data_IF_203394497554
#
_entry.id   IF_203394497554
#
_cell.length_a   1.000
_cell.length_b   1.000
_cell.length_c   1.000
_cell.angle_alpha   90.00
_cell.angle_beta   90.00
_cell.angle_gamma   90.00
#
_symmetry.space_group_name_H-M   'P 1'
#
loop_
_entity.id
_entity.type
_entity.pdbx_description
1 polymer ?
#
# COMPACT_ATOMS: atom_id res chain seq x y z
N UNK A 1 -14.65 -4.47 19.85
CA UNK A 1 -13.21 -3.54 19.79
C UNK A 1 -11.83 -4.16 20.62
N UNK A 2 -10.92 -4.46 19.93
CA UNK A 2 -9.79 -5.14 19.69
C UNK A 2 -9.10 -4.63 21.03
N UNK A 3 -8.54 -4.79 22.03
CA UNK A 3 -7.85 -4.52 23.23
C UNK A 3 -6.86 -4.54 22.77
N UNK A 4 -5.95 -3.43 23.90
CA UNK A 4 -4.39 -3.18 23.75
C UNK A 4 -3.73 -5.13 24.02
N UNK A 5 -4.34 -5.77 25.07
CA UNK A 5 -3.74 -7.12 25.87
C UNK A 5 -3.77 -8.06 24.33
N UNK A 6 -4.98 -7.76 24.08
CA UNK A 6 -5.30 -9.17 22.64
C UNK A 6 -4.44 -8.25 21.37
N UNK A 7 -4.30 -7.24 21.26
CA UNK A 7 -3.51 -6.86 20.34
C UNK A 7 -1.99 -6.92 20.67
N UNK A 8 -1.03 -6.83 21.66
CA UNK A 8 0.07 -7.44 22.08
C UNK A 8 -0.08 -9.27 21.94
N UNK A 9 -0.52 -9.43 22.66
CA UNK A 9 -1.10 -11.49 22.62
C UNK A 9 -0.53 -11.80 21.36
N UNK A 10 -1.38 -11.35 19.99
CA UNK A 10 -1.71 -11.48 18.61
C UNK A 10 -0.06 -11.06 18.01
N UNK A 11 0.45 -10.19 18.30
CA UNK A 11 1.76 -9.97 17.99
C UNK A 11 2.96 -10.67 18.44
N UNK A 12 2.80 -11.49 19.56
CA UNK A 12 3.58 -11.80 20.39
C UNK A 12 3.44 -13.51 19.15
N UNK A 13 2.16 -13.89 19.05
CA UNK A 13 1.88 -14.89 18.64
C UNK A 13 1.84 -15.07 17.26
N UNK A 14 2.14 -13.84 16.24
CA UNK A 14 2.75 -13.58 14.63
C UNK A 14 3.86 -13.73 14.78
N UNK A 15 4.79 -12.89 15.37
CA UNK A 15 6.46 -13.23 15.78
C UNK A 15 6.83 -14.26 16.65
N UNK A 16 6.19 -14.94 17.23
CA UNK A 16 6.66 -16.24 17.52
C UNK A 16 6.56 -17.25 16.72
N UNK A 17 5.56 -17.19 15.44
CA UNK A 17 5.84 -17.96 14.02
C UNK A 17 6.56 -17.58 12.98
N UNK A 18 7.11 -16.23 12.62
CA UNK A 18 7.95 -15.41 12.04
C UNK A 18 8.52 -14.66 12.56
N UNK A 19 10.25 -14.95 12.68
CA UNK A 19 11.06 -13.97 12.79
C UNK A 19 11.13 -12.68 12.30
N UNK A 20 11.29 -12.26 13.72
CA UNK A 20 11.19 -10.50 13.57
C UNK A 20 12.51 -10.11 13.12
N UNK A 21 12.93 -9.65 12.15
CA UNK A 21 14.52 -9.13 11.52
C UNK A 21 15.31 -8.01 12.39
N UNK A 22 14.67 -7.29 13.71
CA UNK A 22 14.68 -5.96 13.70
C UNK A 22 14.64 -6.24 15.47
N UNK A 23 15.38 -5.39 16.43
CA UNK A 23 15.18 -5.72 17.58
C UNK A 23 13.84 -5.31 18.27
N UNK A 24 13.23 -6.37 19.15
CA UNK A 24 11.56 -6.29 20.00
C UNK A 24 11.50 -4.76 20.24
N UNK A 25 12.91 -4.34 21.08
CA UNK A 25 12.42 -2.65 21.48
C UNK A 25 11.59 -1.72 20.28
N UNK A 26 11.26 -2.37 19.25
CA UNK A 26 10.31 -1.79 18.23
C UNK A 26 8.74 -2.41 18.06
N UNK A 27 8.73 -3.14 19.17
CA UNK A 27 7.32 -3.36 18.88
C UNK A 27 6.43 -2.62 19.56
N UNK A 28 5.28 -1.98 19.12
CA UNK A 28 4.38 -1.45 20.12
C UNK A 28 4.35 -1.99 21.96
N UNK A 29 4.54 -2.74 22.16
CA UNK A 29 4.43 -3.38 23.24
C UNK A 29 5.73 -2.85 24.26
N UNK A 30 6.59 -3.39 23.47
CA UNK A 30 8.30 -2.73 24.43
C UNK A 30 8.44 -1.38 24.30
N UNK A 31 7.84 -0.84 23.14
CA UNK A 31 7.77 0.88 22.98
C UNK A 31 6.79 1.34 24.22
N UNK A 32 5.72 0.41 24.68
CA UNK A 32 4.98 1.51 25.70
C UNK A 32 5.56 1.15 27.13
N UNK A 33 6.42 -0.29 27.51
CA UNK A 33 6.92 -0.06 28.80
C UNK A 33 7.87 0.33 28.89
N UNK A 34 9.04 0.51 28.03
CA UNK A 34 10.00 1.81 27.93
C UNK A 34 9.31 3.04 28.35
N UNK A 35 8.25 3.81 28.22
CA UNK A 35 7.37 4.68 28.04
C UNK A 35 7.90 5.78 27.15
N UNK A 36 7.90 4.97 25.89
CA UNK A 36 8.57 5.85 24.51
C UNK A 36 7.03 6.21 23.83
N UNK A 37 5.86 5.32 23.86
CA UNK A 37 4.62 5.24 23.51
C UNK A 37 3.73 5.31 24.63
N UNK A 38 3.05 6.60 25.20
CA UNK A 38 1.59 6.17 25.95
C UNK A 38 0.89 5.20 25.64
N UNK A 39 0.01 4.27 26.31
CA UNK A 39 -0.69 3.50 26.35
C UNK A 39 -2.10 3.50 25.51
N UNK A 40 -2.46 5.46 25.56
CA UNK A 40 -3.88 6.22 25.10
C UNK A 40 -3.01 5.83 23.57
N UNK A 41 -1.89 6.02 23.25
CA UNK A 41 -1.55 6.42 21.83
C UNK A 41 -1.69 4.96 20.91
N UNK A 42 -1.30 4.03 22.15
CA UNK A 42 -1.94 2.49 21.30
C UNK A 42 -2.83 2.47 20.52
N UNK A 43 -4.23 2.71 21.26
CA UNK A 43 -5.40 2.40 20.83
C UNK A 43 -5.38 3.46 19.83
N UNK A 44 -4.98 4.69 19.86
CA UNK A 44 -5.12 5.14 18.18
C UNK A 44 -4.62 4.85 17.49
N UNK A 45 -3.54 4.24 17.62
CA UNK A 45 -2.38 3.60 16.27
C UNK A 45 -3.07 2.07 15.65
N UNK A 46 -3.69 1.81 16.61
CA UNK A 46 -4.02 0.52 16.40
C UNK A 46 -6.17 0.58 15.69
N UNK A 47 -6.51 1.23 16.02
CA UNK A 47 -8.05 1.76 16.00
C UNK A 47 -8.08 2.41 14.59
N UNK A 48 -6.93 3.64 14.50
CA UNK A 48 -7.06 4.43 13.14
C UNK A 48 -6.73 3.58 11.81
N UNK A 49 -5.98 2.70 12.11
CA UNK A 49 -5.77 1.54 10.91
C UNK A 49 -7.03 1.14 10.29
N UNK A 50 -6.83 1.52 8.71
CA UNK A 50 -8.35 1.14 7.92
C UNK A 50 -7.95 0.88 6.72
N UNK A 51 -8.72 0.25 6.28
CA UNK A 51 -8.17 -0.06 4.51
C UNK A 51 -9.03 0.87 3.76
N UNK A 52 -8.29 1.77 2.73
CA UNK A 52 -8.68 2.82 1.78
C UNK A 52 -9.13 1.93 0.29
N UNK A 53 -10.64 2.82 -0.01
CA UNK A 53 -10.97 2.08 -1.23
C UNK A 53 -11.44 3.32 -2.32
N UNK A 54 -10.68 3.19 -2.86
CA UNK A 54 -10.66 4.52 -4.55
C UNK A 54 -12.54 3.87 -4.89
N UNK A 55 -13.25 5.07 -5.35
CA UNK A 55 -14.76 4.84 -6.45
C UNK A 55 -14.53 3.84 -7.25
N UNK A 56 -13.39 3.93 -8.29
CA UNK A 56 -13.07 3.61 -9.07
C UNK A 56 -12.74 1.66 -8.78
N UNK A 57 -11.77 1.66 -7.77
CA UNK A 57 -11.38 0.02 -7.44
C UNK A 57 -12.88 -0.33 -6.81
N UNK A 58 -13.50 0.38 -6.35
CA UNK A 58 -15.19 -0.20 -5.66
C UNK A 58 -15.68 -0.77 -6.74
N UNK A 59 -16.23 0.33 -7.99
CA UNK A 59 -16.79 -0.40 -9.15
C UNK A 59 -16.22 -1.78 -10.08
N UNK A 60 -14.86 -1.71 -9.79
CA UNK A 60 -13.89 -2.75 -10.37
C UNK A 60 -14.37 -4.10 -9.88
N UNK A 61 -14.45 -3.61 -8.65
CA UNK A 61 -14.70 -4.87 -7.44
C UNK A 61 -16.42 -5.91 -7.66
N UNK A 62 -17.10 -4.47 -8.40
CA UNK A 62 -18.54 -4.78 -7.90
C UNK A 62 -18.69 -6.00 -9.41
N UNK A 63 -17.93 -5.68 -10.64
CA UNK A 63 -17.93 -5.90 -11.67
C UNK A 63 -17.38 -6.83 -11.97
N UNK A 64 -15.98 -7.44 -11.21
CA UNK A 64 -15.25 -8.25 -10.77
C UNK A 64 -16.48 -9.37 -10.36
N UNK A 65 -16.63 -9.35 -9.73
CA UNK A 65 -17.79 -10.69 -8.71
C UNK A 65 -18.99 -10.73 -9.69
N UNK A 66 -19.78 -9.82 -10.39
CA UNK A 66 -20.42 -10.09 -11.27
C UNK A 66 -20.31 -11.04 -12.65
N UNK A 67 -18.64 -10.79 -13.22
CA UNK A 67 -17.99 -11.45 -14.13
C UNK A 67 -17.73 -12.98 -13.40
N UNK A 68 -17.12 -12.89 -12.94
CA UNK A 68 -16.50 -14.44 -11.54
C UNK A 68 -17.79 -15.25 -11.79
N UNK A 69 -18.84 -14.66 -11.07
CA UNK A 69 -20.19 -15.36 -10.86
C UNK A 69 -20.79 -16.22 -12.38
N UNK A 70 -20.39 -15.66 -13.69
CA UNK A 70 -20.70 -16.46 -14.78
C UNK A 70 -19.48 -16.99 -15.47
N UNK A 71 -18.56 -16.36 -15.43
CA UNK A 71 -17.36 -16.69 -16.31
C UNK A 71 -16.07 -17.66 -15.22
N UNK A 72 -16.30 -17.34 -13.74
CA UNK A 72 -15.16 -18.21 -13.03
C UNK A 72 -14.87 -19.16 -13.09
N UNK A 73 -13.82 -19.85 -12.65
CA UNK A 73 -13.75 -21.32 -12.53
C UNK A 73 -14.56 -22.03 -11.65
N UNK A 74 -13.90 -23.30 -11.13
CA UNK A 74 -14.94 -24.29 -10.40
C UNK A 74 -14.68 -23.87 -9.32
N UNK A 75 -13.20 -23.68 -8.85
CA UNK A 75 -12.18 -23.21 -7.79
C UNK A 75 -12.56 -21.93 -7.28
N UNK A 76 -12.52 -21.12 -8.31
CA UNK A 76 -12.83 -19.88 -8.19
C UNK A 76 -14.74 -19.71 -7.44
N UNK A 77 -15.80 -20.00 -7.59
CA UNK A 77 -16.98 -20.06 -8.02
C UNK A 77 -16.63 -20.52 -6.54
N UNK A 78 -16.48 -21.18 -5.88
CA UNK A 78 -16.13 -22.23 -4.50
C UNK A 78 -15.96 -21.71 -3.17
N UNK A 79 -14.37 -20.84 -3.76
CA UNK A 79 -14.33 -19.52 -3.13
C UNK A 79 -14.72 -18.56 -2.71
N UNK A 80 -15.35 -17.91 -3.63
CA UNK A 80 -16.30 -17.43 -3.53
C UNK A 80 -17.66 -17.59 -2.92
N UNK A 81 -18.29 -18.51 -3.26
CA UNK A 81 -19.80 -18.98 -2.25
C UNK A 81 -18.90 -19.06 -0.95
N UNK A 82 -17.87 -19.79 -0.45
CA UNK A 82 -17.87 -19.98 0.51
C UNK A 82 -17.08 -18.98 1.97
N UNK A 83 -16.31 -18.20 1.24
CA UNK A 83 -15.42 -17.14 1.69
C UNK A 83 -16.17 -15.79 1.73
N UNK A 84 -16.24 -15.36 0.67
CA UNK A 84 -16.74 -13.73 0.59
C UNK A 84 -18.17 -13.71 0.24
N UNK A 85 -18.74 -14.76 0.09
CA UNK A 85 -20.42 -14.66 -0.27
C UNK A 85 -20.73 -13.62 -1.34
N UNK A 86 -20.42 -13.97 -2.46
CA UNK A 86 -19.97 -12.31 -3.63
C UNK A 86 -20.11 -11.52 -2.85
N UNK A 87 -19.85 -10.41 -1.70
CA UNK A 87 -19.99 -9.26 -1.02
C UNK A 87 -18.63 -8.80 -1.56
N UNK A 88 -18.71 -7.08 -1.07
CA UNK A 88 -17.76 -6.70 -2.14
C UNK A 88 -16.62 -6.33 -1.02
N UNK A 89 -17.26 -5.72 0.33
CA UNK A 89 -16.26 -5.62 1.52
C UNK A 89 -15.74 -6.73 1.97
N UNK A 90 -16.31 -8.33 1.79
CA UNK A 90 -15.80 -9.42 2.10
C UNK A 90 -14.61 -9.75 1.07
N UNK A 91 -14.67 -9.15 -0.37
CA UNK A 91 -13.47 -8.98 -1.26
C UNK A 91 -12.07 -7.92 -0.40
N UNK A 92 -12.97 -7.19 -0.26
CA UNK A 92 -11.65 -6.34 0.15
C UNK A 92 -11.21 -6.52 1.37
N UNK A 93 -11.84 -7.34 2.52
CA UNK A 93 -10.65 -8.34 3.15
C UNK A 93 -10.02 -9.06 3.15
N UNK A 94 -10.33 -9.78 2.43
CA UNK A 94 -9.54 -11.00 1.22
C UNK A 94 -8.27 -10.64 0.71
N UNK A 95 -9.11 -9.54 0.02
CA UNK A 95 -7.56 -8.81 -0.58
C UNK A 95 -6.41 -7.91 0.24
N UNK A 96 -6.80 -7.79 1.25
CA UNK A 96 -5.51 -7.88 2.66
C UNK A 96 -5.26 -9.23 3.04
N UNK A 97 -6.32 -9.82 3.73
CA UNK A 97 -6.00 -11.10 4.32
C UNK A 97 -4.98 -11.88 3.82
N UNK A 98 -5.65 -12.71 2.88
CA UNK A 98 -5.40 -13.82 2.30
C UNK A 98 -4.08 -13.53 1.10
N UNK A 99 -2.52 -12.70 1.86
CA UNK A 99 -1.71 -12.41 1.26
C UNK A 99 -0.36 -13.87 2.35
N UNK A 100 0.62 -13.78 1.67
CA UNK A 100 1.72 -14.14 1.82
C UNK A 100 2.48 -13.67 2.25
N UNK A 101 3.44 -13.76 3.26
CA UNK A 101 4.57 -12.53 3.72
C UNK A 101 5.43 -11.84 3.04
N UNK A 102 5.78 -12.19 2.48
CA UNK A 102 6.40 -11.94 1.04
C UNK A 102 6.20 -12.66 -0.33
N UNK A 103 6.07 -11.65 -0.83
CA UNK A 103 6.00 -11.56 -2.44
C UNK A 103 7.08 -10.41 -3.32
N UNK A 104 7.33 -10.78 -4.19
CA UNK A 104 8.36 -9.97 -5.04
C UNK A 104 9.12 -10.50 -6.12
N UNK A 105 9.26 -9.40 -7.41
CA UNK A 105 10.56 -9.68 -8.28
C UNK A 105 9.55 -10.47 -10.13
N UNK A 106 10.05 -10.69 -10.54
CA UNK A 106 9.61 -10.77 -11.95
C UNK A 106 9.76 -12.60 -11.96
N UNK A 107 10.14 -13.41 -11.00
CA UNK A 107 10.02 -14.75 -10.37
C UNK A 107 9.00 -15.01 -9.84
N UNK A 108 8.53 -14.40 -8.65
CA UNK A 108 7.59 -13.99 -7.62
C UNK A 108 7.75 -14.61 -6.77
N UNK A 109 9.28 -14.64 -5.80
CA UNK A 109 10.23 -14.84 -4.84
C UNK A 109 9.15 -14.66 -3.92
N UNK A 110 8.77 -16.20 -3.13
CA UNK A 110 7.35 -16.04 -2.26
C UNK A 110 7.96 -16.72 -0.64
N UNK A 111 7.60 -15.63 0.33
CA UNK A 111 7.70 -16.27 1.25
C UNK A 111 6.35 -16.82 1.96
N UNK A 112 5.83 -17.94 1.97
CA UNK A 112 4.26 -18.13 2.79
C UNK A 112 4.15 -18.38 3.94
N UNK A 113 2.88 -17.99 4.65
CA UNK A 113 2.51 -18.03 6.18
C UNK A 113 2.54 -19.20 6.54
N UNK A 114 2.88 -20.16 6.17
CA UNK A 114 3.76 -21.60 6.44
C UNK A 114 5.17 -21.44 6.44
N UNK A 115 6.12 -20.66 6.33
CA UNK A 115 7.56 -20.76 6.29
C UNK A 115 7.88 -21.17 5.11
N UNK A 116 7.22 -21.91 4.50
CA UNK A 116 7.47 -22.33 3.35
C UNK A 116 8.15 -21.35 2.01
N UNK A 117 9.86 -21.41 1.36
CA UNK A 117 10.05 -20.23 0.64
C UNK A 117 10.25 -20.58 -1.10
N UNK A 118 10.07 -20.04 -1.70
CA UNK A 118 9.90 -20.26 -2.90
C UNK A 118 11.11 -19.13 -3.88
N UNK A 119 11.85 -19.21 -4.28
CA UNK A 119 12.86 -18.88 -5.19
C UNK A 119 12.74 -18.22 -6.56
N UNK A 120 10.86 -18.97 -6.84
CA UNK A 120 11.08 -18.28 -8.29
C UNK A 120 9.44 -19.60 -8.04
N UNK A 121 7.88 -19.01 -7.96
CA UNK A 121 6.71 -19.33 -8.01
C UNK A 121 5.90 -19.01 -9.13
N UNK A 122 6.36 -18.45 -10.17
CA UNK A 122 5.57 -17.94 -11.47
C UNK A 122 4.99 -19.22 -12.00
N UNK A 123 4.90 -19.99 -12.12
CA UNK A 123 3.84 -21.41 -12.74
C UNK A 123 2.90 -22.02 -11.22
N UNK A 124 3.54 -21.70 -10.33
CA UNK A 124 2.58 -22.00 -8.69
C UNK A 124 1.22 -21.00 -9.21
N UNK A 125 1.63 -19.62 -8.79
CA UNK A 125 0.86 -18.97 -9.19
C UNK A 125 -0.41 -18.60 -9.78
N UNK A 126 0.87 -18.88 -11.31
CA UNK A 126 -0.06 -18.97 -12.72
C UNK A 126 -1.64 -19.65 -12.45
N UNK A 127 -1.81 -20.71 -11.64
CA UNK A 127 -2.49 -22.05 -11.53
C UNK A 127 -3.45 -21.41 -10.29
N UNK A 128 -3.19 -20.35 -9.58
CA UNK A 128 -4.41 -20.16 -8.51
C UNK A 128 -5.08 -19.91 -9.03
N UNK A 129 -6.41 -20.74 -8.24
CA UNK A 129 -8.01 -20.20 -8.87
C UNK A 129 -7.91 -21.34 -10.28
N UNK A 130 -7.61 -22.27 -10.53
CA UNK A 130 -7.89 -23.03 -11.39
C UNK A 130 -7.75 -24.71 -11.11
N UNK A 131 -8.64 -25.99 -11.76
CA UNK A 131 -8.61 -26.62 -11.22
C UNK A 131 -7.22 -27.66 -10.82
N UNK A 132 -5.89 -27.33 -10.97
CA UNK A 132 -4.69 -27.82 -11.16
C UNK A 132 -3.78 -26.54 -10.34
N UNK A 133 -4.28 -26.06 -9.10
CA UNK A 133 -3.84 -25.69 -7.85
C UNK A 133 -2.15 -26.09 -7.30
N UNK A 134 -1.52 -25.54 -6.89
CA UNK A 134 -0.52 -26.12 -6.33
C UNK A 134 -0.88 -26.26 -5.04
N UNK A 135 -0.38 -27.35 -4.12
CA UNK A 135 -0.80 -27.66 -2.94
C UNK A 135 -0.91 -26.75 -1.75
N UNK A 136 0.57 -26.01 -1.83
CA UNK A 136 1.16 -25.03 -0.66
C UNK A 136 0.68 -23.77 -1.44
N UNK A 137 0.11 -23.18 -2.69
CA UNK A 137 -0.36 -21.95 -3.33
C UNK A 137 -1.60 -22.18 -4.00
N UNK A 138 -2.72 -22.01 -2.72
CA UNK A 138 -4.05 -22.37 -3.76
C UNK A 138 -4.92 -21.43 -3.26
N UNK A 139 -6.14 -20.88 -4.02
CA UNK A 139 -6.66 -19.96 -3.79
C UNK A 139 -7.87 -19.87 -2.10
N UNK A 140 -7.58 -20.72 -2.12
CA UNK A 140 -8.68 -20.91 -0.45
C UNK A 140 -8.03 -19.90 0.13
N UNK A 141 -6.22 -19.83 0.40
CA UNK A 141 -5.30 -19.14 1.36
C UNK A 141 -4.81 -18.26 0.98
N UNK A 142 -4.75 -17.49 -0.55
CA UNK A 142 -4.27 -16.94 -1.14
C UNK A 142 -4.61 -16.58 -2.76
N UNK A 143 -4.51 -15.05 -3.22
CA UNK A 143 -5.11 -14.10 -4.14
C UNK A 143 -4.34 -14.92 -5.44
N UNK A 144 -5.43 -15.09 -6.30
CA UNK A 144 -4.98 -14.92 -8.07
C UNK A 144 -4.58 -14.15 -8.20
N UNK A 145 -4.39 -13.63 -9.72
CA UNK A 145 -3.25 -12.37 -10.12
C UNK A 145 -4.60 -11.45 -10.82
N UNK A 146 -5.94 -11.82 -11.05
CA UNK A 146 -6.73 -11.04 -11.19
C UNK A 146 -7.36 -10.12 -9.72
N UNK A 147 -7.73 -11.09 -8.58
CA UNK A 147 -7.64 -10.49 -7.23
C UNK A 147 -6.32 -9.48 -7.07
N UNK A 148 -5.04 -9.72 -7.40
CA UNK A 148 -3.87 -9.11 -7.16
C UNK A 148 -3.74 -7.28 -7.82
N UNK A 149 -4.86 -7.66 -9.07
CA UNK A 149 -4.93 -6.25 -9.66
C UNK A 149 -5.56 -5.56 -9.26
N UNK A 150 -6.64 -6.19 -8.66
CA UNK A 150 -7.53 -5.27 -7.82
C UNK A 150 -7.25 -4.89 -6.70
N UNK A 151 -6.13 -5.51 -5.63
CA UNK A 151 -5.47 -5.68 -4.65
C UNK A 151 -4.40 -4.56 -4.73
N UNK A 152 -3.73 -4.01 -5.80
CA UNK A 152 -3.11 -2.92 -5.98
C UNK A 152 -3.74 -1.63 -6.46
N UNK A 153 -5.03 -1.43 -6.49
CA UNK A 153 -5.95 -0.03 -6.51
C UNK A 153 -6.75 -0.03 -5.41
N UNK A 154 -6.44 -0.69 -3.76
CA UNK A 154 -6.38 -0.22 -2.56
C UNK A 154 -5.47 -0.07 -1.83
N UNK A 155 -5.28 0.64 -0.54
CA UNK A 155 -4.48 0.48 0.30
C UNK A 155 -4.82 0.57 2.07
N UNK A 156 -3.88 0.42 2.63
CA UNK A 156 -4.09 0.71 4.44
C UNK A 156 -3.32 1.72 4.81
N UNK A 157 -4.18 2.74 5.63
CA UNK A 157 -3.68 3.83 6.08
C UNK A 157 -4.01 3.50 7.80
N UNK A 158 -3.01 4.34 8.20
CA UNK A 158 -2.72 4.23 10.02
C UNK A 158 -2.09 5.20 10.57
N UNK A 159 -2.55 5.65 11.68
CA UNK A 159 -1.14 6.13 12.70
C UNK A 159 -0.19 5.48 13.08
N UNK A 160 1.31 5.99 12.97
CA UNK A 160 2.35 5.55 13.49
C UNK A 160 2.60 5.91 14.34
N UNK A 161 3.82 5.37 15.33
CA UNK A 161 4.55 6.57 16.03
C UNK A 161 5.99 6.60 14.86
N UNK A 162 7.03 7.09 14.96
CA UNK A 162 8.04 7.51 14.48
C UNK A 162 9.39 6.55 14.99
N UNK A 163 9.88 5.59 14.68
CA UNK A 163 11.12 4.92 15.26
C UNK A 163 12.38 5.39 15.07
N UNK A 164 12.46 6.46 13.77
CA UNK A 164 13.74 6.79 13.04
C UNK A 164 13.34 7.75 11.91
N UNK A 165 14.21 8.17 10.74
CA UNK A 165 13.82 9.20 10.31
C UNK A 165 13.64 8.44 9.08
N UNK A 166 12.91 6.98 8.95
CA UNK A 166 12.38 6.30 7.40
C UNK A 166 14.00 6.25 6.47
N UNK A 167 14.80 7.07 7.01
CA UNK A 167 16.00 6.45 5.87
C UNK A 167 15.96 5.28 5.18
N UNK A 168 16.41 4.78 3.55
CA UNK A 168 15.99 3.52 3.66
C UNK A 168 17.03 2.35 3.87
N UNK A 169 18.02 2.89 4.55
CA UNK A 169 19.24 2.34 5.40
C UNK A 169 19.09 1.93 6.87
N UNK A 170 17.71 2.57 7.60
CA UNK A 170 17.66 2.75 8.73
C UNK A 170 17.47 1.51 10.08
N UNK A 171 17.54 -0.03 9.05
CA UNK A 171 17.61 -1.02 9.59
C UNK A 171 16.60 -1.39 11.24
N UNK A 172 15.91 -0.52 11.44
CA UNK A 172 15.16 -0.79 12.86
C UNK A 172 15.99 -0.05 13.76
N UNK A 173 17.09 0.80 13.63
CA UNK A 173 17.78 1.38 14.83
C UNK A 173 16.91 2.30 15.25
N UNK A 174 16.86 2.26 16.30
CA UNK A 174 15.81 3.80 17.15
C UNK A 174 16.51 5.10 16.79
N UNK A 175 15.83 5.98 16.38
CA UNK A 175 16.89 7.43 16.80
C UNK A 175 15.99 8.12 18.20
N UNK A 176 16.99 9.14 18.51
CA UNK A 176 16.17 9.74 19.62
C UNK A 176 15.80 10.43 19.35
N UNK A 177 14.26 10.53 19.80
CA UNK A 177 12.39 10.87 19.97
C UNK A 177 12.92 12.26 19.62
N UNK A 178 13.60 13.17 20.09
CA UNK A 178 13.77 14.55 19.11
C UNK A 178 14.13 15.18 18.09
N UNK A 179 15.12 14.21 17.88
CA UNK A 179 15.95 14.17 16.33
C UNK A 179 14.84 14.04 14.99
N UNK A 180 13.30 13.77 15.04
CA UNK A 180 12.75 12.95 14.72
C UNK A 180 11.39 13.19 14.77
N UNK A 181 10.15 13.37 13.58
CA UNK A 181 8.88 12.77 13.34
C UNK A 181 8.38 12.26 14.87
N UNK A 182 7.55 12.92 15.71
CA UNK A 182 7.40 11.73 17.14
C UNK A 182 5.85 10.74 16.09
N UNK A 183 5.31 10.88 15.18
CA UNK A 183 4.04 10.28 15.04
C UNK A 183 3.69 10.91 13.69
N UNK A 184 3.10 10.20 12.99
CA UNK A 184 2.29 10.73 11.52
C UNK A 184 0.86 9.79 10.86
N UNK A 185 0.86 9.73 10.15
CA UNK A 185 -0.31 8.78 9.08
C UNK A 185 0.99 7.78 7.84
N UNK A 186 1.19 6.47 7.89
CA UNK A 186 1.39 5.70 7.52
C UNK A 186 0.16 5.38 6.06
N UNK A 187 0.69 5.03 5.11
CA UNK A 187 -0.53 4.54 3.50
C UNK A 187 0.47 4.23 2.82
N UNK A 188 0.29 2.50 3.08
CA UNK A 188 0.52 1.91 2.23
C UNK A 188 0.24 1.81 0.80
N UNK A 189 0.34 1.65 -0.49
CA UNK A 189 -0.17 2.20 -1.43
C UNK A 189 0.80 1.37 -2.84
N UNK A 190 0.26 0.72 -4.04
CA UNK A 190 0.57 -0.09 -5.05
C UNK A 190 1.21 1.11 -5.87
N UNK A 191 1.60 0.67 -6.31
CA UNK A 191 1.99 1.49 -8.17
C UNK A 191 1.87 0.30 -8.92
N UNK A 192 2.18 0.91 -10.03
CA UNK A 192 1.85 0.01 -11.29
C UNK A 192 2.88 -1.23 -11.71
N UNK A 193 2.81 -2.57 -11.53
CA UNK A 193 3.52 -3.54 -12.08
C UNK A 193 3.70 -4.18 -12.88
N UNK A 194 5.00 -3.74 -13.94
CA UNK A 194 5.36 -3.77 -15.56
C UNK A 194 6.10 -5.38 -15.65
N UNK A 195 6.38 -5.72 -14.33
CA UNK A 195 7.58 -6.28 -14.32
C UNK A 195 7.74 -7.98 -14.53
N UNK A 196 6.37 -8.58 -14.43
CA UNK A 196 5.06 -9.95 -14.79
C UNK A 196 4.80 -9.94 -16.31
N UNK A 197 5.67 -9.89 -17.74
CA UNK A 197 4.47 -10.37 -18.96
C UNK A 197 3.33 -10.92 -18.72
N UNK A 198 2.20 -10.45 -19.10
CA UNK A 198 1.06 -11.05 -19.09
C UNK A 198 -0.19 -10.88 -18.28
N UNK A 199 1.00 -10.68 -17.14
CA UNK A 199 0.12 -10.26 -15.18
C UNK A 199 -0.16 -8.99 -15.20
N UNK A 200 -0.75 -8.81 -13.90
CA UNK A 200 -0.61 -7.31 -13.24
C UNK A 200 -0.66 -6.16 -14.56
N UNK A 201 0.04 -4.54 -14.26
CA UNK A 201 0.01 -4.11 -15.20
C UNK A 201 0.10 -4.53 -16.69
N UNK A 202 1.04 -4.93 -17.15
CA UNK A 202 1.75 -5.82 -17.99
C UNK A 202 0.09 -5.86 -19.16
N UNK A 203 -0.06 -5.99 -18.70
CA UNK A 203 -1.58 -6.04 -19.51
C UNK A 203 -2.16 -4.51 -20.24
N UNK A 204 -1.57 -3.44 -19.72
CA UNK A 204 -1.49 -2.15 -20.89
C UNK A 204 -0.52 -1.63 -21.61
N UNK A 205 0.47 -2.46 -21.67
CA UNK A 205 1.60 -2.52 -22.56
C UNK A 205 0.97 -2.86 -24.13
N UNK A 206 0.43 -3.85 -24.17
CA UNK A 206 -0.25 -4.36 -25.36
C UNK A 206 -1.13 -4.58 -25.30
N UNK A 207 -2.26 -4.17 -26.41
CA UNK A 207 -3.94 -4.25 -26.40
C UNK A 207 -4.03 -5.10 -27.23
N UNK A 208 -3.83 -6.63 -26.00
CA UNK A 208 -4.41 -7.92 -26.53
C UNK A 208 -5.68 -8.18 -25.97
N UNK A 209 -6.80 -9.31 -26.68
CA UNK A 209 -7.86 -9.17 -26.08
C UNK A 209 -7.71 -10.30 -24.54
N UNK A 210 -8.67 -9.85 -23.22
CA UNK A 210 -8.17 -10.53 -22.33
C UNK A 210 -8.53 -11.79 -22.16
N UNK A 211 -7.90 -12.87 -21.55
CA UNK A 211 -8.19 -14.02 -21.59
C UNK A 211 -9.03 -14.36 -20.23
N UNK A 212 -9.43 -13.14 -19.71
CA UNK A 212 -10.09 -12.99 -17.96
C UNK A 212 -10.90 -11.92 -17.63
N UNK A 213 -10.92 -10.95 -16.59
CA UNK A 213 -11.73 -10.47 -16.38
C UNK A 213 -11.13 -9.05 -16.94
N UNK A 214 -11.94 -8.04 -18.07
CA UNK A 214 -10.77 -7.22 -19.10
C UNK A 214 -11.16 -5.88 -18.38
N UNK A 215 -9.72 -5.36 -17.82
CA UNK A 215 -9.06 -4.65 -16.62
C UNK A 215 -9.30 -3.34 -17.71
N UNK A 216 -9.19 -3.63 -19.12
CA UNK A 216 -8.30 -2.66 -20.04
C UNK A 216 -9.93 -1.83 -20.11
N UNK A 217 -10.77 -1.99 -19.78
CA UNK A 217 -11.95 -1.32 -20.14
C UNK A 217 -12.33 0.00 -18.78
N UNK A 218 -11.34 0.07 -17.20
CA UNK A 218 -11.23 1.22 -16.69
C UNK A 218 -10.40 2.03 -16.87
N UNK A 219 -8.92 1.16 -17.77
CA UNK A 219 -7.75 2.26 -17.58
C UNK A 219 -7.52 2.34 -19.41
N UNK A 220 -8.52 2.98 -19.71
CA UNK A 220 -8.71 3.37 -21.28
C UNK A 220 -7.47 4.45 -21.98
N UNK A 221 -7.36 4.08 -23.46
CA UNK A 221 -6.20 4.98 -23.84
C UNK A 221 -5.35 4.39 -25.03
N UNK A 222 -5.60 5.40 -26.14
CA UNK A 222 -4.69 5.05 -27.21
C UNK A 222 -3.57 4.49 -27.27
N UNK A 223 -3.02 5.46 -26.49
CA UNK A 223 -1.28 5.23 -26.20
C UNK A 223 -0.48 4.35 -24.77
N UNK A 224 0.36 3.81 -24.53
CA UNK A 224 0.45 3.51 -23.12
C UNK A 224 0.37 4.58 -22.38
N UNK A 225 1.23 5.52 -22.58
CA UNK A 225 1.24 6.48 -21.33
C UNK A 225 -0.30 7.20 -20.95
N UNK A 226 -1.36 7.41 -22.30
CA UNK A 226 -2.57 7.24 -21.26
C UNK A 226 -3.01 6.10 -20.37
N UNK A 227 -3.19 5.17 -20.77
CA UNK A 227 -3.57 3.78 -20.04
C UNK A 227 -2.48 3.53 -18.53
N UNK A 228 -1.27 3.96 -18.52
CA UNK A 228 -0.36 4.34 -17.52
C UNK A 228 -1.01 5.49 -16.51
N UNK A 229 -0.97 6.21 -16.84
CA UNK A 229 -1.88 7.95 -16.28
C UNK A 229 -3.15 7.56 -15.60
N UNK A 230 -4.23 6.30 -16.07
CA UNK A 230 -5.08 6.61 -16.17
C UNK A 230 -5.09 5.76 -14.76
N UNK A 231 -4.33 4.51 -15.07
CA UNK A 231 -4.54 3.25 -14.55
C UNK A 231 -3.50 4.16 -12.24
N UNK A 232 -2.59 4.79 -12.77
CA UNK A 232 -1.68 5.44 -11.48
C UNK A 232 -2.42 6.62 -10.68
N UNK A 233 -3.54 7.24 -11.89
CA UNK A 233 -4.34 7.96 -10.93
C UNK A 233 -5.43 7.58 -9.97
N UNK A 234 -5.46 6.40 -9.78
CA UNK A 234 -5.89 5.74 -8.62
C UNK A 234 -5.07 5.77 -7.26
N UNK A 235 -4.60 5.07 -8.00
CA UNK A 235 -2.93 5.41 -7.19
C UNK A 235 -2.87 7.07 -5.87
N UNK A 236 -2.68 7.96 -6.71
CA UNK A 236 -2.47 9.07 -6.42
C UNK A 236 -3.89 10.01 -6.10
N UNK A 237 -4.81 9.61 -6.19
CA UNK A 237 -6.58 10.22 -5.77
C UNK A 237 -6.38 9.38 -4.60
N UNK A 238 -5.75 7.92 -4.35
CA UNK A 238 -6.36 7.78 -2.87
C UNK A 238 -5.65 8.33 -1.75
N UNK A 239 -3.88 8.39 -2.57
CA UNK A 239 -3.35 9.31 -1.33
C UNK A 239 -4.14 10.60 -0.79
N UNK A 240 -3.75 11.65 -1.91
CA UNK A 240 -4.59 12.81 -1.87
C UNK A 240 -5.73 13.10 -0.70
N UNK A 241 -7.22 11.68 -1.10
CA UNK A 241 -7.80 11.71 -0.70
C UNK A 241 -7.94 11.51 0.93
N UNK A 242 -7.43 10.18 1.20
CA UNK A 242 -6.79 9.82 2.48
C UNK A 242 -6.30 11.35 3.27
N UNK A 243 -4.94 11.65 2.79
CA UNK A 243 -4.84 13.19 3.22
C UNK A 243 -5.63 14.06 3.66
N UNK A 244 -6.39 14.41 2.97
CA UNK A 244 -7.53 15.18 3.07
C UNK A 244 -8.23 14.76 4.46
N UNK A 245 -8.45 13.39 4.22
CA UNK A 245 -9.47 12.80 5.45
C UNK A 245 -8.67 13.15 6.73
N UNK A 246 -7.66 12.77 6.28
CA UNK A 246 -6.40 12.50 8.27
C UNK A 246 -6.69 14.10 8.66
N UNK A 247 -6.35 14.95 7.71
CA UNK A 247 -6.22 16.25 8.39
C UNK A 247 -7.54 17.01 8.63
N UNK A 248 -8.38 16.87 8.15
CA UNK A 248 -9.91 17.28 8.68
C UNK A 248 -10.15 16.47 9.87
N UNK A 249 -9.83 14.69 10.19
CA UNK A 249 -9.85 14.55 11.41
C UNK A 249 -8.91 15.14 12.41
N UNK A 250 -8.09 15.22 11.55
CA UNK A 250 -6.63 15.54 12.69
C UNK A 250 -7.36 17.40 13.62
N UNK A 251 -7.81 18.07 12.53
CA UNK A 251 -8.00 19.17 12.58
C UNK A 251 -6.45 20.07 12.17
N UNK A 252 -6.03 19.59 11.22
CA UNK A 252 -4.27 20.12 11.48
C UNK A 252 -4.44 20.23 9.40
N UNK A 253 -3.06 21.14 9.50
CA UNK A 253 -2.94 20.98 7.65
C UNK A 253 -1.86 19.97 7.80
N UNK A 254 -1.88 19.40 6.98
CA UNK A 254 -1.17 18.24 6.24
C UNK A 254 0.26 18.31 5.45
N UNK A 255 1.28 17.85 5.91
CA UNK A 255 2.56 17.68 4.79
C UNK A 255 2.67 16.24 4.28
N UNK A 256 2.20 15.85 2.65
CA UNK A 256 1.99 14.34 2.13
C UNK A 256 3.44 14.34 1.78
N UNK A 257 3.86 13.60 2.23
CA UNK A 257 5.66 12.99 1.78
C UNK A 257 4.92 12.12 0.25
N UNK A 258 5.55 12.40 -0.63
CA UNK A 258 5.55 11.34 -1.95
C UNK A 258 6.46 10.96 -2.52
N UNK A 259 6.38 9.18 -2.20
CA UNK A 259 7.83 8.84 -2.86
C UNK A 259 7.06 7.96 -4.30
N UNK A 260 8.12 7.86 -5.02
CA UNK A 260 7.87 6.98 -6.60
C UNK A 260 7.40 5.62 -6.04
N UNK A 261 5.78 5.66 -6.69
CA UNK A 261 5.27 4.22 -6.63
C UNK A 261 5.06 3.29 -7.79
N UNK A 262 5.79 1.97 -7.56
CA UNK A 262 6.43 1.75 -8.97
C UNK A 262 7.18 2.27 -10.07
N UNK A 263 7.70 3.35 -9.86
CA UNK A 263 8.75 3.73 -10.75
C UNK A 263 10.22 3.33 -10.38
N UNK A 264 10.55 2.03 -9.62
CA UNK A 264 11.74 1.64 -9.55
C UNK A 264 11.79 0.13 -10.84
N UNK A 265 12.09 -0.91 -10.10
CA UNK A 265 12.34 -2.03 -10.71
C UNK A 265 11.03 -2.66 -11.67
N UNK A 266 9.69 -1.77 -11.44
CA UNK A 266 8.43 -1.85 -11.92
C UNK A 266 8.31 -0.98 -13.51
N UNK A 267 8.97 -0.09 -13.50
CA UNK A 267 9.24 0.50 -14.66
C UNK A 267 9.28 0.28 -16.24
N UNK A 268 8.74 0.46 -17.07
CA UNK A 268 9.61 0.05 -18.24
C UNK A 268 9.75 0.84 -19.27
N UNK A 269 9.23 2.22 -19.15
CA UNK A 269 9.54 3.64 -19.81
C UNK A 269 10.35 4.25 -18.53
N UNK A 270 11.20 5.21 -19.25
CA UNK A 270 11.78 6.39 -18.60
C UNK A 270 11.20 7.63 -18.40
N UNK A 271 10.23 7.78 -19.41
CA UNK A 271 8.82 8.47 -19.08
C UNK A 271 8.19 8.67 -17.95
N UNK A 272 8.28 7.44 -17.29
CA UNK A 272 6.99 7.03 -16.04
C UNK A 272 7.01 8.21 -15.27
N UNK A 273 8.68 8.41 -14.48
CA UNK A 273 8.71 9.53 -13.95
C UNK A 273 7.49 11.12 -13.54
N UNK A 274 7.86 11.37 -15.27
CA UNK A 274 7.36 12.63 -15.60
C UNK A 274 5.82 12.00 -15.62
N UNK A 275 5.15 11.34 -16.53
CA UNK A 275 4.01 10.92 -16.85
C UNK A 275 3.14 10.59 -14.81
N UNK A 276 3.62 10.30 -13.76
CA UNK A 276 3.74 9.97 -12.55
C UNK A 276 3.29 11.28 -11.76
N UNK A 277 4.05 12.48 -12.10
CA UNK A 277 4.26 13.94 -11.19
C UNK A 277 3.27 14.52 -12.44
N UNK A 278 2.76 14.49 -13.39
CA UNK A 278 1.84 14.85 -14.47
C UNK A 278 0.32 14.36 -13.88
N UNK A 279 -0.48 12.94 -13.44
CA UNK A 279 -1.40 12.85 -13.17
C UNK A 279 -1.41 13.60 -11.67
N UNK A 280 -0.10 13.75 -10.51
CA UNK A 280 -0.77 15.29 -9.60
C UNK A 280 -1.15 16.21 -9.99
N UNK A 281 -0.19 16.99 -11.26
CA UNK A 281 -0.94 18.37 -11.91
C UNK A 281 -2.42 18.13 -12.35
N UNK A 282 -2.56 17.09 -12.83
CA UNK A 282 -4.13 16.70 -13.03
C UNK A 282 -5.08 16.68 -11.76
N UNK A 283 -5.10 15.92 -11.14
CA UNK A 283 -5.51 15.85 -9.49
C UNK A 283 -5.62 17.20 -8.92
N UNK A 284 -4.56 17.91 -8.90
CA UNK A 284 -4.49 19.38 -8.18
C UNK A 284 -5.27 20.04 -8.76
N UNK A 285 -5.35 20.28 -10.29
CA UNK A 285 -6.87 21.16 -10.90
C UNK A 285 -7.46 20.58 -10.90
N UNK A 286 -7.76 19.58 -10.89
CA UNK A 286 -9.63 19.03 -9.99
C UNK A 286 -9.80 18.79 -8.90
N UNK A 287 -9.12 18.74 -7.54
CA UNK A 287 -9.47 18.48 -6.47
C UNK A 287 -9.60 19.99 -5.73
N UNK A 288 -10.12 19.68 -4.64
CA UNK A 288 -10.70 20.81 -3.63
C UNK A 288 -10.24 20.76 -2.48
N UNK A 289 -9.15 21.36 -1.82
CA UNK A 289 -8.59 21.04 -0.53
C UNK A 289 -8.34 21.93 0.49
N UNK A 290 -8.88 21.71 1.69
CA UNK A 290 -8.81 22.57 2.82
C UNK A 290 -7.50 22.44 3.68
N UNK A 291 -7.32 21.22 3.59
CA UNK A 291 -6.34 20.60 4.75
C UNK A 291 -5.13 20.08 4.08
N UNK A 292 -4.90 19.63 2.64
CA UNK A 292 -3.13 19.86 2.39
C UNK A 292 -2.89 21.14 2.52
N UNK A 293 -1.58 21.23 3.37
CA UNK A 293 -0.64 22.65 3.16
C UNK A 293 -0.02 22.15 2.25
N UNK A 294 1.32 21.14 1.91
CA UNK A 294 2.50 20.94 1.08
C UNK A 294 2.43 19.55 0.92
N UNK A 295 2.90 19.18 -0.60
CA UNK A 295 3.27 18.17 -1.18
C UNK A 295 4.59 18.10 -1.31
N UNK A 296 5.59 17.06 -0.74
CA UNK A 296 7.02 17.13 -0.91
C UNK A 296 7.12 15.35 -2.19
N UNK A 297 7.83 16.17 -2.97
CA UNK A 297 8.05 14.87 -3.67
C UNK A 297 9.38 14.66 -3.60
N UNK A 298 9.64 13.56 -3.01
CA UNK A 298 11.15 13.02 -2.54
C UNK A 298 11.27 11.90 -3.27
N UNK A 299 12.77 12.15 -3.65
CA UNK A 299 13.45 11.63 -4.31
C UNK A 299 12.96 11.07 -6.07
N UNK A 300 11.96 11.85 -6.35
CA UNK A 300 11.19 11.85 -7.75
C UNK A 300 11.80 12.81 -8.62
N UNK A 301 13.06 12.28 -9.65
CA UNK A 301 13.31 13.28 -10.82
C UNK A 301 12.40 13.21 -12.08
N UNK A 302 12.39 14.52 -12.33
CA UNK A 302 11.84 15.13 -13.82
C UNK A 302 12.14 16.53 -14.61
N UNK A 303 11.36 16.69 -15.40
CA UNK A 303 12.86 17.96 -15.99
C UNK A 303 11.73 19.08 -15.28
N UNK A 304 12.42 20.01 -15.52
CA UNK A 304 12.28 21.52 -15.22
C UNK A 304 10.63 22.02 -15.43
N UNK A 305 10.12 21.87 -16.80
CA UNK A 305 8.67 21.81 -17.25
C UNK A 305 7.99 21.24 -16.57
N UNK A 306 7.88 19.52 -16.33
CA UNK A 306 6.95 19.08 -15.51
C UNK A 306 7.14 19.72 -13.98
N UNK A 307 8.30 19.84 -13.63
CA UNK A 307 8.15 20.33 -11.85
C UNK A 307 7.39 21.62 -12.11
N UNK A 308 7.75 22.92 -12.55
CA UNK A 308 7.10 23.49 -13.02
C UNK A 308 5.56 23.85 -13.12
N UNK A 309 4.94 23.17 -13.48
CA UNK A 309 3.95 22.75 -13.69
C UNK A 309 2.86 21.76 -12.63
N UNK A 310 3.54 21.05 -12.17
CA UNK A 310 2.45 20.67 -10.49
C UNK A 310 2.90 21.66 -9.50
N UNK A 311 4.46 22.34 -9.58
CA UNK A 311 4.44 23.28 -8.30
C UNK A 311 2.95 24.74 -9.18
N UNK A 312 2.93 25.05 -9.74
CA UNK A 312 1.53 25.76 -10.51
C UNK A 312 0.16 25.16 -10.01
N UNK A 313 0.68 24.12 -10.48
CA UNK A 313 -0.93 23.01 -10.27
C UNK A 313 -1.36 23.73 -8.67
N UNK A 314 -0.38 23.14 -7.74
CA UNK A 314 -0.70 23.43 -6.36
C UNK A 314 -0.97 24.52 -5.80
N UNK A 315 -0.33 25.13 -6.54
CA UNK A 315 0.02 26.80 -6.08
C UNK A 315 -1.60 27.32 -6.08
N UNK A 316 -2.26 27.17 -7.28
CA UNK A 316 -3.71 27.26 -7.51
C UNK A 316 -4.82 27.25 -6.89
N UNK A 317 -4.69 26.37 -5.90
CA UNK A 317 -5.15 25.47 -4.87
C UNK A 317 -4.96 26.19 -3.07
N UNK A 318 -3.77 27.00 -3.19
CA UNK A 318 -3.37 27.04 -2.01
C UNK A 318 -2.41 26.24 -1.31
N UNK A 319 -1.91 25.04 -2.47
CA UNK A 319 -1.23 24.08 -1.56
C UNK A 319 0.72 24.21 -2.05
N UNK A 320 1.79 24.54 -0.96
CA UNK A 320 3.06 24.52 -1.39
C UNK A 320 3.22 23.30 -2.05
N UNK A 321 4.57 23.20 -2.82
CA UNK A 321 4.69 21.98 -3.60
C UNK A 321 6.62 22.28 -3.80
N UNK A 322 6.88 20.72 -2.99
CA UNK A 322 8.28 20.69 -3.06
C UNK A 322 9.28 19.35 -3.65
N UNK A 323 10.05 19.62 -3.91
CA UNK A 323 11.15 18.50 -4.46
C UNK A 323 12.35 18.13 -3.71
N UNK A 324 12.75 17.19 -3.65
CA UNK A 324 14.00 17.04 -2.55
C UNK A 324 14.18 15.54 -2.53
N UNK A 325 15.07 15.42 -1.21
CA UNK A 325 15.53 14.08 -0.98
C UNK A 325 15.23 13.67 0.67
N UNK A 326 14.70 14.93 1.12
CA UNK A 326 13.67 14.46 2.66
C UNK A 326 13.70 12.91 2.74
N UNK A 327 14.35 12.52 4.31
CA UNK A 327 13.83 11.37 4.61
C UNK A 327 12.35 11.19 5.38
N UNK A 328 11.80 10.36 4.80
CA UNK A 328 9.86 10.07 5.06
C UNK A 328 9.78 10.64 6.47
N UNK A 329 10.12 10.25 7.43
CA UNK A 329 9.68 10.47 8.85
C UNK A 329 10.78 11.79 9.40
N UNK A 330 11.65 11.77 9.15
CA UNK A 330 12.21 13.44 9.36
C UNK A 330 11.50 14.27 9.82
N UNK A 331 12.10 14.77 11.11
CA UNK A 331 11.41 16.04 11.89
C UNK A 331 10.81 17.21 11.05
N UNK A 332 9.42 17.57 11.04
CA UNK A 332 8.81 18.89 9.89
C UNK A 332 9.58 19.64 10.58
N UNK A 333 9.76 20.96 9.46
CA UNK A 333 10.32 22.30 10.04
C UNK A 333 8.73 22.86 11.23
N UNK A 334 7.26 22.66 10.56
CA UNK A 334 6.73 23.16 11.20
C UNK A 334 5.99 22.05 11.90
N UNK A 335 6.02 21.64 13.17
CA UNK A 335 5.50 20.76 13.74
C UNK A 335 4.12 20.90 14.24
N UNK A 336 3.20 21.98 13.58
CA UNK A 336 1.86 22.16 13.94
C UNK A 336 1.02 21.09 12.62
N UNK A 337 1.53 20.81 11.45
CA UNK A 337 1.65 19.94 10.57
C UNK A 337 1.19 18.44 10.78
N UNK A 338 0.27 17.73 10.26
CA UNK A 338 0.16 16.37 10.65
C UNK A 338 1.36 15.53 8.95
N UNK A 339 2.17 14.73 9.65
CA UNK A 339 2.81 14.02 8.26
C UNK A 339 2.09 13.01 8.02
N UNK A 340 1.94 13.02 6.49
CA UNK A 340 1.59 11.81 6.11
C UNK A 340 2.22 11.25 5.12
N UNK A 341 3.00 9.78 5.25
CA UNK A 341 3.85 8.98 4.51
C UNK A 341 3.61 7.97 3.67
N UNK A 342 3.83 8.27 2.40
CA UNK A 342 3.26 6.91 1.71
C UNK A 342 4.40 5.78 1.76
N UNK A 343 4.56 4.38 1.29
CA UNK A 343 5.26 3.35 1.23
C UNK A 343 4.92 2.91 0.02
N UNK A 344 5.79 2.39 -1.01
CA UNK A 344 5.77 1.72 -2.05
C UNK A 344 5.35 -0.05 -1.59
N UNK A 345 4.11 -0.42 -1.51
CA UNK A 345 4.31 -1.64 -1.36
C UNK A 345 3.46 -2.53 -2.32
N UNK A 346 3.50 -3.99 -2.12
CA UNK A 346 3.11 -5.05 -3.12
C UNK A 346 1.31 -5.48 -2.96
N UNK A 347 0.60 -5.80 -3.59
CA UNK A 347 -0.47 -6.21 -3.91
C UNK A 347 -0.29 -7.83 -3.59
N UNK A 348 0.52 -8.36 -3.63
CA UNK A 348 0.09 -10.00 -2.48
C UNK A 348 1.25 -10.11 -1.88
N UNK A 349 1.57 -9.01 -0.55
CA UNK A 349 2.44 -9.35 0.54
C UNK A 349 1.73 -8.54 1.51
N UNK A 350 1.95 -9.24 2.73
CA UNK A 350 2.01 -8.45 4.31
C UNK A 350 2.70 -7.37 4.05
N UNK A 351 2.32 -6.27 4.72
CA UNK A 351 3.47 -4.98 4.90
C UNK A 351 4.41 -5.28 5.59
N UNK A 352 5.62 -4.68 5.03
CA UNK A 352 6.86 -5.18 5.12
C UNK A 352 7.49 -5.93 4.33
N UNK A 353 7.02 -6.98 3.62
CA UNK A 353 7.11 -7.55 2.47
C UNK A 353 8.54 -7.91 2.65
N UNK A 354 9.63 -8.03 1.91
CA UNK A 354 11.17 -8.28 2.37
C UNK A 354 11.81 -8.20 3.65
N UNK A 355 10.75 -7.48 4.20
CA UNK A 355 11.30 -7.45 5.72
C UNK A 355 11.30 -8.71 6.33
N UNK A 356 9.95 -9.36 5.83
CA UNK A 356 10.64 -10.58 6.98
C UNK A 356 11.27 -12.72 6.39
N UNK A 357 11.87 -11.73 5.57
CA UNK A 357 13.45 -12.27 4.62
C UNK A 357 14.41 -11.40 4.81
N UNK A 358 14.28 -10.52 5.99
CA UNK A 358 15.56 -9.57 6.47
C UNK A 358 16.33 -8.70 5.42
N UNK A 359 15.31 -8.34 4.47
CA UNK A 359 16.47 -7.82 3.14
C UNK A 359 15.42 -6.21 3.75
N UNK A 360 16.26 -5.59 5.10
CA UNK A 360 15.65 -4.55 5.55
C UNK A 360 15.93 -3.07 4.60
N UNK A 361 16.51 -3.12 3.32
CA UNK A 361 16.67 -1.76 2.61
C UNK A 361 16.64 -2.23 1.24
N UNK A 362 16.21 -3.39 1.20
CA UNK A 362 15.62 -3.45 -0.56
C UNK A 362 14.69 -2.86 -1.19
N UNK A 363 13.83 -2.08 -0.49
CA UNK A 363 12.86 -1.45 -1.26
C UNK A 363 11.98 -0.42 -0.11
N UNK A 364 10.69 0.34 -0.51
CA UNK A 364 10.28 1.65 -0.28
C UNK A 364 9.46 0.70 1.83
N UNK A 365 9.19 -0.64 1.47
CA UNK A 365 8.29 -1.56 2.25
C UNK A 365 8.83 -1.75 3.33
N UNK A 366 10.14 -2.67 3.54
CA UNK A 366 10.75 -2.79 4.79
C UNK A 366 11.74 -1.92 5.58
N UNK A 367 11.74 -0.64 4.86
CA UNK A 367 12.22 0.62 5.25
C UNK A 367 11.32 1.20 6.18
N UNK A 368 10.11 1.58 5.31
CA UNK A 368 8.89 1.52 6.27
C UNK A 368 8.37 0.47 7.41
N UNK A 369 8.36 -0.83 7.31
CA UNK A 369 8.35 -1.52 8.41
C UNK A 369 9.11 -1.62 9.74
N UNK A 370 10.95 -1.18 9.28
CA UNK A 370 11.84 -0.63 10.30
C UNK A 370 11.73 0.61 10.86
N UNK A 371 10.96 1.78 10.20
CA UNK A 371 10.77 3.05 10.87
C UNK A 371 9.34 3.02 11.60
N UNK A 372 8.72 2.39 11.72
CA UNK A 372 6.89 2.36 11.82
C UNK A 372 6.72 1.40 12.48
N UNK A 373 5.38 1.34 13.19
CA UNK A 373 4.86 0.43 13.22
C UNK A 373 4.26 -0.53 12.80
N UNK A 374 4.11 -0.12 10.90
CA UNK A 374 3.22 -1.15 10.04
C UNK A 374 3.21 -2.64 10.32
N UNK A 375 4.50 -3.60 10.78
CA UNK A 375 4.43 -4.81 11.03
C UNK A 375 3.65 -5.50 11.85
N UNK A 376 2.71 -4.66 12.58
CA UNK A 376 1.70 -5.07 13.48
C UNK A 376 0.89 -4.01 13.43
N UNK A 377 0.74 -2.65 12.93
CA UNK A 377 -0.74 -2.19 13.04
C UNK A 377 -1.47 -2.54 11.67
N UNK A 378 -0.51 -2.83 9.94
CA UNK A 378 -1.09 -2.99 9.42
C UNK A 378 -1.28 -4.54 8.65
N UNK A 379 -0.77 -5.58 10.07
CA UNK A 379 -0.51 -6.54 9.75
C UNK A 379 -2.36 -7.17 9.78
N UNK A 380 -2.80 -7.94 9.30
CA UNK A 380 -4.38 -8.24 9.34
C UNK A 380 -3.98 -9.46 10.19
N UNK A 381 -2.90 -10.24 10.63
CA UNK A 381 -3.49 -11.44 11.85
C UNK A 381 -2.72 -10.78 13.56
N UNK A 382 -2.18 -9.22 13.27
CA UNK A 382 -1.96 -8.65 14.43
C UNK A 382 -3.49 -7.86 14.64
N UNK A 383 -3.44 -6.56 14.43
CA UNK A 383 -4.47 -5.68 14.01
C UNK A 383 -5.85 -6.18 13.24
N UNK A 384 -6.60 -6.87 14.14
CA UNK A 384 -7.77 -7.87 13.41
C UNK A 384 -8.97 -6.80 13.19
N UNK A 385 -8.59 -5.62 14.33
CA UNK A 385 -10.01 -4.37 13.87
C UNK A 385 -9.66 -3.70 12.71
N UNK A 386 -8.52 -3.87 11.80
CA UNK A 386 -8.58 -3.01 10.55
C UNK A 386 -9.53 -4.10 9.44
N UNK A 387 -9.87 -5.17 9.86
CA UNK A 387 -10.65 -5.81 8.77
C UNK A 387 -12.23 -5.77 8.80
N UNK A 388 -12.60 -4.93 10.09
CA UNK A 388 -13.69 -4.09 10.09
C UNK A 388 -13.95 -2.64 9.88
N UNK A 389 -12.62 -2.20 9.50
CA UNK A 389 -12.93 -0.89 9.32
C UNK A 389 -12.35 -0.36 7.44
N UNK A 390 -13.27 -0.61 6.52
CA UNK A 390 -12.90 -0.17 5.68
C UNK A 390 -13.81 1.06 4.89
N UNK A 391 -12.93 2.19 4.66
CA UNK A 391 -13.16 3.21 4.01
C UNK A 391 -13.29 3.77 2.66
N UNK A 392 -14.48 3.81 2.67
CA UNK A 392 -14.75 4.40 0.78
C UNK A 392 -14.18 5.94 0.40
N UNK A 393 -13.16 6.21 -0.29
CA UNK A 393 -13.35 7.60 -0.54
C UNK A 393 -13.81 8.41 -1.34
N UNK A 394 -14.35 9.37 -1.47
CA UNK A 394 -15.11 10.31 -2.12
C UNK A 394 -16.41 10.44 -2.15
N UNK A 395 -17.22 9.07 -1.14
CA UNK A 395 -18.35 8.86 -0.41
C UNK A 395 -19.44 10.02 0.03
#
# INVERSE_FOLDING_TARGET
MLTNAKFFANSRAFFGRHSRPISPSTTLEILQQSGRVKEADIQKYVQSTRIIVHPIARRIAKDFLSYKRTHGSRTEKHVYDTQINWDVDRLFIRLIKQRPLSFYGDTDVTLLRSGEKFWGATSQWDRVGTDNEHPGITMAEYLTYEEMMISSLIGVSGYTPYLNDGNRHNRGVLSTPQSIQHEGIQVGLVGARFERKGRMDCVYESISEPTGFPFLRYFGGAHFEDRYKARIRVTIETLLMEAEIRGAEAQKKVYVHVVGLGLGVWAVRTEQSRWYVEVFSQCLAEMKTSWIGLLEFAYIDVDPMTRKDVESAARRIGVDCVFNRRAPSARLPDQSMLLVTSYAWDSNSYPGNEFYLGMLNASGDPAAACSTAISETHNPEINTSMLESIHYLGS
#
